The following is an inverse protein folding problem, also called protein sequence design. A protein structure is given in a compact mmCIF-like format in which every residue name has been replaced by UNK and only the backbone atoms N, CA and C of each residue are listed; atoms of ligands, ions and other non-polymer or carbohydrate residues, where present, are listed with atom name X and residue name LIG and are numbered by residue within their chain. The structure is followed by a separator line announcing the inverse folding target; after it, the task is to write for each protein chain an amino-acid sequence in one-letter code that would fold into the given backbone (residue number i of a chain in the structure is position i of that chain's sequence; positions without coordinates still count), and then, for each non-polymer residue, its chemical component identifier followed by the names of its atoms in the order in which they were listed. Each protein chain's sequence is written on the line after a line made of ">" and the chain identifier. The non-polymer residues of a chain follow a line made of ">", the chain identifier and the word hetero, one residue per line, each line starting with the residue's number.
data_IF_673040699689
#
_entry.id   IF_673040699689
#
_cell.length_a   1.000
_cell.length_b   1.000
_cell.length_c   1.000
_cell.angle_alpha   90.00
_cell.angle_beta   90.00
_cell.angle_gamma   90.00
#
_symmetry.space_group_name_H-M   'P 1'
#
loop_
_entity.id
_entity.type
_entity.pdbx_description
1 polymer ?
#
# COMPACT_ATOMS: atom_id res chain seq x y z
N UNK A 1 23.43 -11.93 8.53
CA UNK A 1 22.65 -11.27 8.55
C UNK A 1 21.35 -12.78 8.53
N UNK A 2 20.52 -12.92 9.17
CA UNK A 2 19.95 -13.73 9.63
C UNK A 2 18.30 -13.59 8.25
N UNK A 3 18.40 -14.97 8.05
CA UNK A 3 17.98 -15.32 6.60
C UNK A 3 16.45 -15.33 6.92
N UNK A 4 15.38 -14.53 5.29
CA UNK A 4 13.82 -14.83 5.76
C UNK A 4 13.37 -16.28 6.08
N UNK A 5 14.06 -17.40 5.94
CA UNK A 5 13.53 -18.49 6.14
C UNK A 5 13.19 -18.51 8.15
N UNK A 6 14.29 -18.49 8.62
CA UNK A 6 14.60 -18.03 9.95
C UNK A 6 13.76 -17.43 10.58
N UNK A 7 13.04 -15.86 9.72
CA UNK A 7 12.39 -14.95 10.54
C UNK A 7 11.10 -16.09 10.58
N UNK A 8 10.54 -16.21 9.06
CA UNK A 8 9.55 -16.86 8.71
C UNK A 8 9.18 -17.81 9.81
N UNK A 9 9.93 -19.19 9.92
CA UNK A 9 10.01 -19.72 11.27
C UNK A 9 9.70 -19.48 12.70
N UNK A 10 10.36 -18.50 12.59
CA UNK A 10 10.37 -17.83 14.12
C UNK A 10 8.91 -17.36 14.31
N UNK A 11 8.17 -16.21 13.39
CA UNK A 11 6.48 -15.99 13.40
C UNK A 11 6.06 -17.12 13.40
N UNK A 12 5.81 -18.26 12.80
CA UNK A 12 4.84 -19.36 13.34
C UNK A 12 5.11 -20.03 14.20
N UNK A 13 6.40 -20.18 14.91
CA UNK A 13 6.43 -20.78 16.01
C UNK A 13 6.07 -19.92 17.61
N UNK A 14 6.28 -18.97 17.53
CA UNK A 14 6.09 -17.82 18.51
C UNK A 14 4.69 -17.13 18.39
N UNK A 15 3.46 -17.32 17.40
CA UNK A 15 2.69 -16.72 17.25
C UNK A 15 2.52 -15.42 16.94
N UNK A 16 2.95 -15.25 15.67
CA UNK A 16 3.43 -13.89 15.40
C UNK A 16 2.46 -13.89 14.08
N UNK A 17 2.99 -14.68 13.04
CA UNK A 17 1.98 -14.72 11.54
C UNK A 17 2.06 -15.84 11.56
N UNK A 18 0.93 -16.51 10.86
CA UNK A 18 0.21 -17.59 10.33
C UNK A 18 -0.61 -17.24 9.01
N UNK A 19 0.02 -18.60 8.29
CA UNK A 19 -0.75 -18.61 6.65
C UNK A 19 -1.94 -18.91 6.72
N UNK A 20 -2.92 -17.81 6.26
CA UNK A 20 -4.11 -17.63 6.41
C UNK A 20 -5.29 -19.18 6.09
N UNK A 21 -5.96 -19.52 6.39
CA UNK A 21 -6.78 -20.79 6.02
C UNK A 21 -5.74 -21.90 5.88
N UNK A 22 -4.61 -22.00 6.66
CA UNK A 22 -3.70 -23.34 6.91
C UNK A 22 -4.39 -24.34 6.79
N UNK A 23 -5.50 -25.00 6.99
CA UNK A 23 -5.90 -26.36 7.57
C UNK A 23 -6.36 -26.42 6.13
N UNK A 24 -7.23 -26.15 5.07
CA UNK A 24 -7.19 -26.00 4.35
C UNK A 24 -6.55 -25.41 2.69
N UNK A 25 -4.98 -25.57 3.51
CA UNK A 25 -3.96 -25.82 2.33
C UNK A 25 -3.91 -24.06 2.04
N UNK A 26 -4.17 -23.43 3.04
CA UNK A 26 -3.52 -22.02 2.58
C UNK A 26 -4.25 -21.30 1.62
N UNK A 27 -4.48 -19.95 1.87
CA UNK A 27 -4.78 -18.85 0.99
C UNK A 27 -4.22 -18.29 0.30
N UNK A 28 -2.91 -18.02 -0.66
CA UNK A 28 -1.92 -17.47 -1.07
C UNK A 28 -1.87 -16.21 -1.54
N UNK A 29 -0.70 -15.36 0.34
CA UNK A 29 -0.75 -13.83 0.22
C UNK A 29 -1.91 -13.49 0.79
N UNK A 30 -2.27 -14.14 1.97
CA UNK A 30 -2.62 -14.30 2.83
C UNK A 30 -2.26 -14.66 3.88
N UNK A 31 -2.47 -13.62 5.25
CA UNK A 31 -1.61 -14.00 6.54
C UNK A 31 -2.47 -14.03 7.61
N UNK A 32 -2.16 -14.48 9.03
CA UNK A 32 -3.10 -14.06 9.82
C UNK A 32 -2.54 -13.27 11.39
N UNK A 33 -2.48 -12.43 11.60
CA UNK A 33 -1.53 -11.87 12.97
C UNK A 33 -1.84 -13.08 14.45
N UNK A 34 -1.02 -14.34 14.72
CA UNK A 34 -1.05 -14.71 15.82
C UNK A 34 -1.05 -13.40 17.62
N UNK A 35 -1.51 -14.55 18.27
CA UNK A 35 -1.60 -13.67 19.78
C UNK A 35 -0.14 -12.58 19.70
N UNK A 36 1.00 -13.08 19.66
CA UNK A 36 2.11 -11.95 20.07
C UNK A 36 2.16 -10.61 18.56
N UNK A 37 1.69 -11.24 17.56
CA UNK A 37 1.77 -10.51 16.32
C UNK A 37 0.57 -9.64 16.15
N UNK A 38 -0.48 -9.63 17.00
CA UNK A 38 -1.61 -9.19 16.82
C UNK A 38 -1.31 -7.83 18.18
N UNK A 39 -0.70 -7.91 19.04
CA UNK A 39 -0.34 -7.08 20.14
C UNK A 39 1.00 -6.19 19.14
N UNK A 40 1.84 -6.90 18.53
CA UNK A 40 2.99 -5.91 18.25
C UNK A 40 2.21 -5.34 16.91
N UNK A 41 1.08 -5.80 16.14
CA UNK A 41 0.66 -4.65 14.69
C UNK A 41 0.07 -3.45 15.86
N UNK A 42 -0.92 -3.78 16.92
CA UNK A 42 -1.26 -2.87 17.14
C UNK A 42 -0.57 -1.50 18.31
N UNK A 43 0.66 -2.24 18.42
CA UNK A 43 1.56 -0.99 19.32
C UNK A 43 2.12 -0.31 18.08
N UNK A 44 2.47 -0.84 17.07
CA UNK A 44 2.65 0.11 16.05
C UNK A 44 2.00 1.13 15.48
N UNK A 45 0.55 0.46 15.13
CA UNK A 45 -0.51 1.38 15.07
C UNK A 45 -0.78 2.59 15.76
N UNK A 46 -1.11 1.95 17.65
CA UNK A 46 -1.10 2.94 18.60
C UNK A 46 -0.04 4.24 18.24
N UNK A 47 1.55 3.48 18.21
CA UNK A 47 2.37 4.28 18.17
C UNK A 47 2.61 5.48 16.70
N UNK A 48 2.17 4.81 15.92
CA UNK A 48 2.25 5.63 14.58
C UNK A 48 1.00 6.97 14.90
N UNK A 49 0.00 6.57 15.31
CA UNK A 49 -1.48 7.22 15.96
C UNK A 49 -0.87 8.19 16.74
N UNK A 50 -0.78 7.76 17.74
CA UNK A 50 0.23 8.87 19.04
C UNK A 50 0.70 9.83 18.25
N UNK A 51 1.99 9.52 17.47
CA UNK A 51 2.67 11.16 16.98
C UNK A 51 2.35 11.37 15.89
N UNK A 52 1.32 11.04 14.71
CA UNK A 52 1.32 11.89 13.60
C UNK A 52 -0.61 12.39 13.93
N UNK A 53 -1.08 12.03 14.77
CA UNK A 53 -2.35 12.55 14.81
C UNK A 53 -2.51 13.24 16.34
N UNK A 54 -2.61 12.19 17.30
CA UNK A 54 -2.58 13.05 18.73
C UNK A 54 -1.57 14.12 18.91
N UNK A 55 -0.47 13.87 18.96
CA UNK A 55 0.88 14.79 19.49
C UNK A 55 1.00 15.92 18.42
N UNK A 56 0.12 15.89 17.55
CA UNK A 56 0.18 17.11 16.07
C UNK A 56 -1.21 17.95 16.49
N UNK A 57 -1.08 19.11 16.13
CA UNK A 57 -2.47 20.29 16.05
C UNK A 57 -3.06 20.52 14.69
N UNK A 58 -1.88 20.08 13.91
CA UNK A 58 -2.18 20.18 12.17
C UNK A 58 -2.81 19.27 11.61
N UNK A 59 -3.18 18.07 12.58
CA UNK A 59 -3.59 16.60 12.23
C UNK A 59 -4.89 16.54 12.94
N UNK A 60 -5.78 15.81 11.68
CA UNK A 60 -6.86 14.99 12.58
C UNK A 60 -7.03 13.44 11.97
N UNK A 61 -7.69 12.29 12.19
CA UNK A 61 -8.18 11.12 12.17
C UNK A 61 -9.55 11.18 11.08
N UNK A 62 -9.06 10.29 10.29
CA UNK A 62 -10.65 9.71 9.40
C UNK A 62 -10.58 7.88 9.51
N UNK A 63 -11.95 7.31 9.48
CA UNK A 63 -11.80 6.40 8.77
C UNK A 63 -13.13 5.72 8.11
N UNK A 64 -12.71 5.72 6.94
CA UNK A 64 -13.14 5.92 5.45
C UNK A 64 -13.74 3.89 5.02
N UNK A 65 -14.99 3.88 4.45
CA UNK A 65 -16.02 2.92 4.50
C UNK A 65 -14.18 2.04 3.19
N UNK A 66 -14.63 0.81 3.10
CA UNK A 66 -13.57 0.23 1.89
C UNK A 66 -14.17 0.27 1.11
N UNK A 67 -15.17 0.11 0.79
CA UNK A 67 -16.84 0.03 -0.18
C UNK A 67 -16.89 1.39 -0.26
N UNK A 68 -16.04 1.90 -1.18
CA UNK A 68 -16.45 3.14 -2.28
C UNK A 68 -17.15 3.10 -3.47
N UNK A 69 -18.18 4.44 -3.49
CA UNK A 69 -18.65 4.28 -4.77
C UNK A 69 -17.78 4.42 -6.65
N UNK A 70 -17.75 3.35 -7.35
CA UNK A 70 -17.35 3.05 -8.30
C UNK A 70 -16.49 3.69 -9.13
N UNK A 71 -17.24 5.27 -9.00
CA UNK A 71 -16.89 6.51 -10.05
C UNK A 71 -15.61 7.64 -9.28
N UNK A 72 -15.27 6.87 -7.94
CA UNK A 72 -13.89 7.40 -7.26
C UNK A 72 -12.75 6.67 -7.92
N UNK A 73 -12.59 5.07 -7.90
CA UNK A 73 -11.90 4.37 -8.45
C UNK A 73 -11.48 5.46 -10.02
N UNK A 74 -12.81 5.29 -10.76
CA UNK A 74 -12.47 5.87 -11.94
C UNK A 74 -11.80 7.60 -12.34
N UNK A 75 -11.92 8.57 -11.45
CA UNK A 75 -11.86 9.51 -11.35
C UNK A 75 -10.23 9.76 -10.74
N UNK A 76 -9.46 8.67 -10.17
CA UNK A 76 -8.56 8.70 -9.89
C UNK A 76 -7.66 8.07 -10.78
N UNK A 77 -8.17 7.55 -11.35
CA UNK A 77 -7.14 7.08 -12.98
C UNK A 77 -6.96 5.32 -12.31
N UNK A 78 -7.74 4.25 -10.88
CA UNK A 78 -7.29 3.09 -10.75
C UNK A 78 -7.97 2.53 -11.58
N UNK A 79 -9.26 2.49 -12.23
CA UNK A 79 -10.24 1.66 -13.07
C UNK A 79 -8.62 1.14 -14.18
N UNK A 80 -8.29 2.71 -14.71
CA UNK A 80 -7.66 2.28 -16.16
C UNK A 80 -6.56 1.84 -16.14
N UNK A 81 -5.18 2.49 -15.13
CA UNK A 81 -3.80 2.43 -14.45
C UNK A 81 -3.77 1.27 -13.75
N UNK A 82 -4.39 1.46 -12.97
CA UNK A 82 -3.83 0.50 -11.78
C UNK A 82 -3.75 -1.43 -12.14
N UNK A 83 -3.12 -1.15 -13.36
CA UNK A 83 -2.83 -2.73 -13.81
C UNK A 83 -1.41 -3.16 -14.06
N UNK A 84 -0.90 -4.58 -13.77
CA UNK A 84 0.34 -4.86 -13.94
C UNK A 84 0.44 -5.97 -15.69
N UNK A 85 1.64 -5.63 -15.76
CA UNK A 85 1.57 -6.18 -17.08
C UNK A 85 1.62 -8.50 -16.78
N UNK A 86 0.82 -9.09 -17.35
CA UNK A 86 0.73 -10.19 -17.00
C UNK A 86 0.63 -11.53 -18.19
N UNK A 87 1.49 -12.49 -17.64
CA UNK A 87 1.59 -13.75 -18.73
C UNK A 87 1.14 -14.79 -17.66
N UNK A 88 0.78 -15.39 -18.81
CA UNK A 88 0.24 -16.92 -18.35
C UNK A 88 1.82 -18.18 -18.93
N UNK A 89 1.91 -19.39 -18.25
CA UNK A 89 2.59 -20.64 -18.72
C UNK A 89 1.42 -20.99 -19.57
N UNK A 90 1.54 -21.44 -21.21
CA UNK A 90 0.09 -22.17 -21.50
C UNK A 90 0.44 -23.57 -21.23
N UNK A 91 1.71 -23.87 -20.44
CA UNK A 91 1.71 -25.47 -19.80
C UNK A 91 1.42 -25.73 -18.62
N UNK A 92 1.87 -24.97 -17.58
CA UNK A 92 1.90 -25.01 -16.18
C UNK A 92 0.37 -23.93 -15.56
N UNK A 93 -0.33 -23.38 -16.71
CA UNK A 93 -0.93 -21.98 -16.09
C UNK A 93 -1.07 -21.52 -15.18
N UNK A 94 0.66 -21.28 -14.49
CA UNK A 94 1.03 -20.71 -13.59
C UNK A 94 0.90 -18.99 -14.41
N UNK A 95 0.88 -17.92 -13.46
CA UNK A 95 0.66 -16.28 -13.90
C UNK A 95 2.06 -15.69 -13.32
N UNK A 96 2.59 -14.70 -14.07
CA UNK A 96 4.03 -13.76 -13.58
C UNK A 96 3.49 -12.57 -14.19
N UNK A 97 4.09 -12.02 -13.47
CA UNK A 97 4.50 -10.56 -13.70
C UNK A 97 5.62 -10.27 -14.90
N UNK A 98 4.83 -9.71 -15.82
CA UNK A 98 6.20 -9.63 -16.83
C UNK A 98 7.27 -8.96 -16.77
N UNK A 99 7.32 -8.19 -16.52
CA UNK A 99 8.21 -7.33 -16.12
C UNK A 99 9.49 -7.35 -14.97
N UNK A 100 8.96 -9.06 -14.39
CA UNK A 100 9.90 -9.20 -12.97
C UNK A 100 10.43 -10.70 -13.84
N UNK A 101 10.53 -10.62 -15.29
CA UNK A 101 11.29 -11.91 -15.91
C UNK A 101 12.25 -11.76 -16.48
N UNK A 102 13.46 -12.71 -16.10
CA UNK A 102 14.39 -12.40 -16.84
C UNK A 102 14.20 -12.45 -18.04
N UNK A 103 13.41 -13.29 -18.38
CA UNK A 103 13.20 -13.31 -20.15
C UNK A 103 11.15 -13.92 -20.47
N UNK A 104 11.10 -13.73 -20.90
CA UNK A 104 9.60 -13.38 -21.71
C UNK A 104 9.33 -14.76 -22.40
N UNK A 105 10.48 -15.47 -22.68
CA UNK A 105 10.55 -16.53 -23.60
C UNK A 105 10.18 -17.54 -23.52
N UNK A 106 10.29 -18.65 -22.19
CA UNK A 106 10.07 -19.72 -21.36
C UNK A 106 9.92 -19.53 -19.85
N UNK A 107 8.93 -19.96 -19.49
CA UNK A 107 8.16 -20.09 -18.28
C UNK A 107 9.26 -20.43 -17.39
N UNK A 108 9.89 -19.84 -16.12
CA UNK A 108 10.79 -20.23 -15.72
C UNK A 108 10.72 -21.43 -14.18
N UNK A 109 9.12 -21.90 -14.53
CA UNK A 109 9.26 -22.90 -13.53
C UNK A 109 8.76 -24.38 -14.50
N UNK A 110 8.96 -24.27 -15.43
CA UNK A 110 8.62 -25.18 -16.67
C UNK A 110 9.37 -25.67 -17.74
N UNK A 111 10.11 -24.32 -18.17
CA UNK A 111 10.67 -24.29 -19.40
C UNK A 111 9.22 -24.05 -20.89
N UNK A 112 8.18 -24.06 -20.20
CA UNK A 112 7.19 -23.97 -21.46
C UNK A 112 7.00 -22.65 -22.00
N UNK A 113 5.96 -22.75 -23.04
CA UNK A 113 5.76 -21.06 -23.75
C UNK A 113 5.43 -20.45 -22.99
N UNK A 114 5.09 -19.12 -23.01
CA UNK A 114 4.23 -18.09 -22.25
C UNK A 114 3.31 -17.63 -23.22
N UNK A 115 1.96 -16.91 -22.67
CA UNK A 115 1.47 -16.16 -23.56
C UNK A 115 1.67 -14.69 -23.85
N UNK A 116 1.41 -13.94 -25.00
CA UNK A 116 1.68 -12.38 -24.90
C UNK A 116 0.79 -11.82 -23.58
N UNK A 117 2.02 -10.86 -23.26
CA UNK A 117 1.73 -9.95 -22.13
C UNK A 117 0.57 -9.01 -22.28
N UNK A 118 -0.83 -9.31 -20.81
CA UNK A 118 -1.85 -8.51 -21.10
C UNK A 118 -1.87 -7.69 -19.66
N UNK A 119 -2.28 -6.44 -19.93
CA UNK A 119 -2.47 -5.76 -18.75
C UNK A 119 -3.49 -6.00 -17.78
N UNK A 120 -3.25 -6.56 -16.32
CA UNK A 120 -4.17 -7.08 -15.35
C UNK A 120 -4.28 -5.69 -14.34
N UNK A 121 -5.66 -5.36 -14.40
CA UNK A 121 -6.22 -4.61 -13.01
C UNK A 121 -5.90 -5.40 -12.02
N UNK A 122 -5.35 -4.83 -10.63
CA UNK A 122 -4.91 -4.94 -9.16
C UNK A 122 -6.02 -4.93 -8.54
N UNK A 123 -6.88 -4.08 -8.78
CA UNK A 123 -8.22 -4.18 -7.66
C UNK A 123 -9.46 -5.22 -8.02
N UNK A 124 -9.55 -5.88 -6.41
CA UNK A 124 -10.56 -6.29 -6.05
C UNK A 124 -12.03 -6.20 -6.46
N UNK A 125 -12.61 -6.70 -7.68
CA UNK A 125 -14.01 -6.23 -8.27
C UNK A 125 -15.00 -7.40 -7.27
N UNK A 126 -15.80 -6.61 -6.73
CA UNK A 126 -17.25 -7.64 -6.84
C UNK A 126 -18.78 -7.06 -6.87
N UNK A 127 -19.52 -7.73 -6.44
CA UNK A 127 -20.73 -6.77 -6.90
C UNK A 127 -21.52 -6.74 -5.52
N UNK A 128 -22.60 -5.57 -5.69
CA UNK A 128 -23.26 -5.39 -4.60
C UNK A 128 -24.70 -4.92 -5.11
N UNK A 129 -25.45 -5.89 -4.19
CA UNK A 129 -26.87 -6.28 -4.92
C UNK A 129 -27.59 -7.52 -4.66
N UNK A 130 -28.90 -7.58 -3.90
CA UNK A 130 -29.27 -8.42 -3.64
C UNK A 130 -29.70 -9.79 -4.97
N UNK A 131 -29.53 -9.26 -6.08
CA UNK A 131 -29.84 -9.46 -7.92
C UNK A 131 -28.35 -9.88 -8.31
N UNK A 132 -27.71 -10.75 -8.73
CA UNK A 132 -26.47 -10.95 -9.44
C UNK A 132 -26.43 -10.19 -10.59
N UNK A 133 -27.55 -10.37 -11.24
CA UNK A 133 -27.81 -9.93 -12.65
C UNK A 133 -27.86 -8.04 -12.90
N UNK A 134 -28.27 -7.78 -11.97
CA UNK A 134 -28.55 -6.21 -11.77
C UNK A 134 -27.73 -5.58 -10.30
N UNK A 135 -26.37 -6.26 -10.14
CA UNK A 135 -25.78 -5.98 -9.20
C UNK A 135 -24.62 -4.54 -9.81
N UNK A 136 -24.93 -3.44 -8.64
CA UNK A 136 -23.45 -2.68 -9.03
C UNK A 136 -21.94 -3.29 -9.13
N UNK A 137 -21.08 -3.27 -9.67
CA UNK A 137 -19.96 -3.19 -9.76
C UNK A 137 -19.43 -2.68 -8.43
N UNK A 138 -18.64 -2.43 -7.38
CA UNK A 138 -18.09 -2.02 -6.54
C UNK A 138 -16.33 -2.73 -6.71
N UNK A 139 -15.85 -1.86 -5.91
CA UNK A 139 -13.95 -2.09 -5.71
C UNK A 139 -13.79 -2.55 -4.18
N UNK A 140 -13.20 -3.43 -3.86
CA UNK A 140 -12.67 -3.22 -2.67
C UNK A 140 -11.36 -2.67 -2.99
N UNK A 141 -11.07 -0.53 -2.00
CA UNK A 141 -9.80 -0.18 -2.07
C UNK A 141 -8.49 -0.78 -1.88
N UNK A 142 -7.20 -0.08 -3.49
CA UNK A 142 -6.20 -0.44 -3.50
C UNK A 142 -5.66 0.35 -3.01
N UNK A 143 -5.74 1.53 -1.61
CA UNK A 143 -5.24 1.98 -1.12
C UNK A 143 -6.18 2.92 -0.12
N UNK A 144 -5.84 3.66 0.85
CA UNK A 144 -6.93 4.14 2.31
C UNK A 144 -6.59 6.36 1.54
N UNK A 145 -5.99 6.11 0.56
CA UNK A 145 -6.25 7.78 0.15
C UNK A 145 -7.62 8.24 -0.38
N UNK A 146 -7.70 7.35 -1.29
CA UNK A 146 -8.79 7.86 -1.76
C UNK A 146 -10.50 8.26 -0.91
N UNK A 147 -10.73 7.56 0.38
CA UNK A 147 -11.60 8.21 1.69
C UNK A 147 -11.19 9.32 2.31
N UNK A 148 -9.73 9.80 1.95
CA UNK A 148 -9.75 11.23 2.90
C UNK A 148 -9.77 12.02 1.53
N UNK A 149 -9.50 12.20 0.60
CA UNK A 149 -9.85 13.54 -0.48
C UNK A 149 -10.94 13.53 -0.95
N UNK A 150 -12.35 12.39 -0.79
CA UNK A 150 -13.32 12.33 -1.16
C UNK A 150 -14.36 13.02 0.28
N UNK A 151 -13.98 13.06 1.65
CA UNK A 151 -14.20 13.75 2.88
C UNK A 151 -13.38 15.29 2.96
N UNK A 152 -12.23 15.62 2.17
CA UNK A 152 -11.72 16.77 2.48
C UNK A 152 -12.67 18.12 2.57
N UNK A 153 -13.72 18.43 2.22
CA UNK A 153 -14.82 19.35 2.62
C UNK A 153 -15.40 19.37 3.85
N UNK A 154 -15.88 18.06 3.87
CA UNK A 154 -16.20 17.32 4.99
C UNK A 154 -15.51 17.94 6.53
N UNK A 155 -14.31 17.39 6.47
CA UNK A 155 -13.23 17.15 7.55
C UNK A 155 -13.07 18.58 7.63
N UNK A 156 -12.43 19.51 6.69
CA UNK A 156 -12.08 20.85 6.81
C UNK A 156 -13.10 21.91 7.02
N UNK A 157 -14.29 21.31 7.40
CA UNK A 157 -15.37 22.77 7.69
C UNK A 157 -15.86 22.03 9.14
N UNK A 158 -16.00 20.73 9.46
CA UNK A 158 -16.51 20.22 10.93
C UNK A 158 -15.45 20.52 11.61
N UNK A 159 -13.83 20.30 11.08
CA UNK A 159 -12.96 20.17 12.12
C UNK A 159 -12.30 21.76 12.06
N UNK A 160 -12.99 22.58 11.42
CA UNK A 160 -12.46 24.11 10.95
C UNK A 160 -10.74 24.59 11.21
N UNK A 161 -11.02 23.35 10.00
CA UNK A 161 -8.79 23.66 9.96
C UNK A 161 -8.60 24.62 8.86
N UNK A 162 -7.65 25.07 9.18
CA UNK A 162 -6.93 26.02 8.25
C UNK A 162 -5.89 25.05 6.90
N UNK A 163 -5.46 25.47 6.17
CA UNK A 163 -3.96 25.25 5.80
C UNK A 163 -2.93 25.89 6.17
N UNK A 164 -1.78 25.38 6.31
CA UNK A 164 -1.65 23.57 6.24
C UNK A 164 -1.80 23.11 7.27
N UNK A 165 -3.32 21.79 7.02
CA UNK A 165 -3.04 20.46 8.02
C UNK A 165 -3.49 19.44 7.26
N UNK A 166 -3.48 18.15 7.80
CA UNK A 166 -3.81 16.89 7.25
C UNK A 166 -4.52 16.00 7.76
N UNK A 167 -4.81 14.85 7.15
CA UNK A 167 -6.21 14.07 7.58
C UNK A 167 -5.24 12.25 7.35
N UNK A 168 -5.13 11.89 8.46
CA UNK A 168 -4.64 10.52 8.35
C UNK A 168 -5.44 9.33 8.59
N UNK A 169 -5.56 8.38 8.18
CA UNK A 169 -6.42 7.20 8.18
C UNK A 169 -5.18 5.89 8.59
N UNK A 170 -5.89 4.75 9.42
CA UNK A 170 -4.79 3.57 9.53
C UNK A 170 -6.54 2.80 8.77
N UNK A 171 -5.81 1.88 8.27
CA UNK A 171 -6.87 0.88 7.11
C UNK A 171 -6.77 -0.10 6.63
N UNK A 172 -8.25 -1.17 6.03
CA UNK A 172 -7.14 -2.28 4.94
C UNK A 172 -7.50 -1.71 4.02
N UNK A 173 -6.28 -2.24 2.85
CA UNK A 173 -6.42 -2.32 1.61
C UNK A 173 -6.11 -3.50 0.71
N UNK A 174 -6.68 -3.26 -0.21
CA UNK A 174 -6.64 -4.69 -1.15
C UNK A 174 -5.76 -4.27 -2.58
N UNK A 175 -5.01 -5.56 -3.20
CA UNK A 175 -4.11 -5.44 -4.26
C UNK A 175 -4.10 -6.86 -4.83
N UNK A 176 -4.48 -7.46 -5.75
CA UNK A 176 -4.99 -8.36 -6.31
C UNK A 176 -3.84 -8.92 -7.33
N UNK A 177 -2.62 -9.32 -6.00
CA UNK A 177 -1.05 -9.24 -7.05
C UNK A 177 -1.11 -10.77 -7.50
N UNK A 178 -0.77 -10.78 -8.80
CA UNK A 178 -0.44 -11.79 -10.03
C UNK A 178 0.55 -12.87 -8.93
N UNK A 179 2.18 -12.16 -8.45
CA UNK A 179 2.62 -13.48 -7.52
C UNK A 179 2.93 -13.17 -6.69
N UNK A 180 2.84 -14.06 -5.86
CA UNK A 180 2.97 -13.93 -4.38
C UNK A 180 4.74 -13.79 -4.37
N UNK A 181 4.94 -13.46 -3.28
CA UNK A 181 6.40 -13.24 -2.41
C UNK A 181 6.97 -12.73 -1.25
N UNK A 182 8.26 -12.96 -0.85
CA UNK A 182 8.53 -12.94 0.67
C UNK A 182 7.90 -12.68 1.59
N UNK A 183 7.05 -13.57 2.10
CA UNK A 183 6.30 -13.38 3.30
C UNK A 183 4.87 -12.21 3.35
N UNK A 184 5.18 -11.10 4.37
CA UNK A 184 4.47 -10.23 4.07
C UNK A 184 4.38 -9.00 3.15
N UNK A 185 5.53 -9.26 2.49
CA UNK A 185 6.00 -8.06 1.19
C UNK A 185 5.13 -8.20 0.13
N UNK A 186 4.57 -9.20 -0.22
CA UNK A 186 3.67 -9.61 -1.03
C UNK A 186 2.27 -10.18 -1.12
N UNK A 187 1.46 -9.06 -0.56
CA UNK A 187 0.11 -9.35 0.10
C UNK A 187 -0.81 -8.98 -0.22
N UNK A 188 -2.27 -9.96 -0.55
CA UNK A 188 -3.36 -9.28 -1.51
C UNK A 188 -4.34 -8.59 -0.09
N UNK A 189 -4.31 -8.69 0.69
CA UNK A 189 -4.69 -8.08 2.06
C UNK A 189 -3.80 -7.36 3.23
N UNK A 190 -3.77 -6.06 3.08
CA UNK A 190 -2.74 -5.25 4.20
C UNK A 190 -3.39 -4.36 4.77
N UNK A 191 -2.93 -3.38 6.13
CA UNK A 191 -3.30 -2.88 6.49
C UNK A 191 -2.28 -1.44 6.15
N UNK A 192 -2.43 -0.45 5.84
CA UNK A 192 -2.10 1.11 5.56
C UNK A 192 -2.32 2.03 6.73
N UNK A 193 -0.90 2.74 6.49
CA UNK A 193 -1.29 3.79 7.46
C UNK A 193 -0.86 5.07 6.92
N UNK A 194 -1.69 5.80 6.25
CA UNK A 194 -1.51 7.14 4.98
C UNK A 194 -1.56 8.35 5.98
N UNK A 195 -1.08 9.26 5.22
CA UNK A 195 -1.00 10.79 5.77
C UNK A 195 -1.97 11.40 4.40
N UNK A 196 -2.70 12.41 4.17
CA UNK A 196 -2.80 13.48 3.00
C UNK A 196 -2.68 14.20 3.99
N UNK A 197 -1.38 14.96 3.83
CA UNK A 197 -1.02 16.69 4.23
C UNK A 197 -1.18 17.50 3.07
N UNK A 198 -2.64 18.53 3.64
CA UNK A 198 -2.93 19.38 2.40
C UNK A 198 -2.01 21.01 2.74
N UNK A 199 -1.85 21.11 1.87
CA UNK A 199 -0.48 22.68 2.19
C UNK A 199 -0.91 23.65 0.38
N UNK A 200 -0.40 25.12 1.11
CA UNK A 200 -0.71 26.15 -0.09
C UNK A 200 0.75 26.07 -1.22
N UNK A 201 -0.14 26.18 -2.60
CA UNK A 201 0.78 25.87 -3.84
C UNK A 201 2.27 26.95 -3.47
N UNK A 202 2.86 26.23 -3.33
CA UNK A 202 4.35 26.63 -3.30
C UNK A 202 4.85 26.69 -1.95
N UNK A 203 4.51 26.23 -1.10
CA UNK A 203 5.25 25.75 0.11
C UNK A 203 4.85 24.42 0.06
N UNK A 204 4.67 23.42 -1.00
CA UNK A 204 5.00 22.16 -1.04
C UNK A 204 6.49 21.33 -0.97
N UNK A 205 7.19 22.39 -1.43
CA UNK A 205 8.59 21.22 -1.37
C UNK A 205 9.58 21.49 -0.58
N UNK A 206 8.84 22.23 0.66
CA UNK A 206 9.24 22.68 1.93
C UNK A 206 8.33 21.40 3.33
N UNK A 207 7.71 21.80 2.84
CA UNK A 207 6.31 20.77 3.56
C UNK A 207 7.05 19.02 3.34
N UNK A 208 7.35 19.06 2.25
CA UNK A 208 7.78 17.47 1.47
C UNK A 208 8.94 17.03 2.36
N UNK A 209 10.33 18.23 2.39
CA UNK A 209 11.33 17.53 2.88
C UNK A 209 11.18 17.68 4.11
N UNK A 210 10.24 18.43 4.55
CA UNK A 210 9.97 18.15 6.54
C UNK A 210 9.08 16.80 6.86
N UNK A 211 7.84 16.40 5.52
CA UNK A 211 7.85 14.78 6.22
C UNK A 211 8.73 13.92 6.05
N UNK A 212 9.84 13.84 5.10
CA UNK A 212 10.52 12.72 4.92
C UNK A 212 11.76 13.09 5.66
N UNK A 213 11.97 14.35 6.59
CA UNK A 213 13.16 13.93 8.06
C UNK A 213 11.67 13.71 9.44
N UNK A 214 10.65 14.10 9.51
CA UNK A 214 9.91 13.64 10.10
C UNK A 214 9.62 11.86 10.46
N UNK A 215 9.75 11.13 9.37
CA UNK A 215 9.71 10.05 8.82
C UNK A 215 10.05 9.21 8.95
N UNK A 216 11.27 9.69 8.57
CA UNK A 216 12.90 8.99 8.65
C UNK A 216 13.09 8.85 10.05
N UNK A 217 12.65 10.05 11.35
CA UNK A 217 13.35 10.42 12.58
C UNK A 217 12.12 9.51 13.08
N UNK A 218 10.97 9.41 13.11
CA UNK A 218 10.22 8.32 13.51
C UNK A 218 10.42 6.94 13.67
N UNK A 219 11.26 6.27 12.58
CA UNK A 219 11.38 4.61 12.78
C UNK A 219 12.93 5.00 13.53
N UNK A 220 13.36 5.74 13.96
CA UNK A 220 14.76 5.80 14.52
C UNK A 220 14.47 6.28 15.95
N UNK A 221 13.45 7.01 16.11
CA UNK A 221 13.01 6.77 17.49
C UNK A 221 11.98 5.63 18.05
N UNK A 222 11.48 4.90 17.21
CA UNK A 222 11.29 3.96 17.83
C UNK A 222 11.82 2.58 17.54
N UNK A 223 13.38 3.08 17.48
CA UNK A 223 14.37 1.33 18.21
C UNK A 223 15.09 0.95 16.03
N UNK A 224 14.30 1.58 15.45
CA UNK A 224 14.54 1.13 14.52
C UNK A 224 16.34 1.31 14.08
N UNK A 225 17.81 0.36 13.91
CA UNK A 225 18.53 1.07 13.75
C UNK A 225 18.81 1.74 12.51
N UNK A 226 19.81 2.70 12.42
CA UNK A 226 20.13 3.78 10.95
C UNK A 226 20.61 3.10 10.30
N UNK A 227 21.76 2.70 10.41
CA UNK A 227 22.50 1.53 9.78
C UNK A 227 21.72 0.97 8.36
N UNK A 228 20.76 0.04 8.81
CA UNK A 228 19.61 -0.56 7.97
C UNK A 228 18.25 0.36 7.41
N UNK A 229 18.54 1.82 7.84
CA UNK A 229 17.73 2.58 7.05
C UNK A 229 18.11 3.68 6.03
N UNK A 230 17.61 4.12 4.78
CA UNK A 230 18.27 4.62 3.46
C UNK A 230 17.25 5.31 3.55
N UNK A 231 17.54 7.09 2.94
CA UNK A 231 16.24 7.61 1.88
C UNK A 231 16.25 7.32 0.57
N UNK A 232 15.66 6.60 -0.31
CA UNK A 232 16.02 6.71 -1.81
C UNK A 232 14.82 7.55 -2.52
N UNK A 233 15.91 8.61 -2.92
CA UNK A 233 15.01 9.71 -3.90
C UNK A 233 14.33 8.78 -5.41
N UNK A 234 12.87 8.71 -5.48
CA UNK A 234 12.82 8.32 -7.32
C UNK A 234 13.63 8.52 -8.46
N UNK A 235 13.32 8.06 -9.21
CA UNK A 235 14.62 8.73 -10.73
C UNK A 235 12.84 9.43 -11.60
N UNK A 236 13.28 10.01 -12.32
CA UNK A 236 11.85 10.67 -13.08
C UNK A 236 11.21 10.31 -13.96
N UNK A 237 11.79 8.82 -14.14
CA UNK A 237 10.95 7.70 -15.06
C UNK A 237 10.38 6.75 -13.90
N UNK A 238 10.66 7.00 -12.47
CA UNK A 238 10.04 6.28 -11.26
C UNK A 238 8.67 6.63 -10.95
N UNK A 239 8.71 7.96 -11.26
CA UNK A 239 7.62 8.86 -10.48
C UNK A 239 6.49 8.20 -11.24
N UNK A 240 5.40 8.08 -10.62
CA UNK A 240 3.62 7.93 -10.77
C UNK A 240 3.49 9.11 -11.42
N UNK A 241 2.49 9.00 -12.48
CA UNK A 241 2.21 10.08 -13.09
C UNK A 241 1.65 11.49 -12.62
N UNK A 242 1.40 11.36 -11.28
CA UNK A 242 0.83 12.75 -10.60
C UNK A 242 1.65 12.48 -9.75
N UNK A 243 2.75 12.50 -9.67
CA UNK A 243 3.65 12.76 -7.99
C UNK A 243 4.78 14.17 -8.95
N UNK A 244 4.76 15.00 -8.26
CA UNK A 244 6.28 16.10 -8.11
C UNK A 244 7.57 15.35 -8.14
N UNK A 245 7.36 14.70 -7.05
CA UNK A 245 8.63 14.33 -5.75
C UNK A 245 7.82 13.33 -5.23
N UNK A 246 8.98 11.84 -4.85
CA UNK A 246 9.21 10.49 -4.46
C UNK A 246 10.00 10.54 -3.54
N UNK A 247 10.15 9.83 -2.04
CA UNK A 247 11.10 9.29 -1.47
C UNK A 247 10.56 8.17 -0.29
N UNK A 248 11.62 6.97 -1.07
CA UNK A 248 11.19 5.82 -0.18
C UNK A 248 12.34 5.80 1.47
N UNK A 249 11.47 5.58 2.36
CA UNK A 249 12.30 5.03 3.13
C UNK A 249 11.96 3.40 3.26
N UNK A 250 13.72 3.11 3.26
CA UNK A 250 13.98 1.58 2.80
C UNK A 250 14.20 0.74 4.38
N UNK A 251 14.31 -0.42 4.23
CA UNK A 251 15.06 -1.15 4.77
C UNK A 251 15.96 -1.82 4.59
N UNK A 252 17.13 -2.47 5.14
CA UNK A 252 17.66 -3.44 4.50
C UNK A 252 17.49 -4.79 5.56
N UNK A 253 16.30 -5.50 4.52
CA UNK A 253 15.98 -6.85 4.71
C UNK A 253 16.96 -7.75 4.68
N UNK A 254 16.43 -8.95 5.29
CA UNK A 254 17.59 -10.01 4.60
C UNK A 254 17.66 -10.88 2.98
N UNK A 255 16.44 -10.10 1.88
CA UNK A 255 16.75 -10.43 0.95
C UNK A 255 16.99 -9.30 0.02
N UNK A 256 17.58 -7.91 1.01
CA UNK A 256 17.65 -6.51 0.15
C UNK A 256 16.82 -5.52 0.41
N UNK A 257 17.20 -3.85 0.01
CA UNK A 257 16.74 -2.96 0.23
C UNK A 257 15.41 -2.88 0.06
N UNK A 258 14.04 -2.72 0.69
CA UNK A 258 13.00 -2.65 0.13
C UNK A 258 11.88 -1.44 0.80
N UNK A 259 11.14 -0.78 0.46
CA UNK A 259 10.57 0.35 0.69
C UNK A 259 9.52 -0.25 2.43
N UNK A 260 9.59 0.51 3.17
CA UNK A 260 9.07 0.73 4.58
C UNK A 260 7.58 1.87 4.30
N UNK A 261 7.97 3.05 3.53
CA UNK A 261 6.99 3.93 3.80
C UNK A 261 7.88 5.53 2.75
N UNK A 262 6.62 4.98 1.61
CA UNK A 262 6.81 6.50 0.55
C UNK A 262 6.33 7.72 1.01
N UNK A 263 6.82 8.67 0.51
CA UNK A 263 6.52 10.10 0.87
C UNK A 263 6.36 10.72 -0.09
N UNK A 264 5.51 11.14 -0.99
CA UNK A 264 4.95 11.77 -2.23
C UNK A 264 4.79 12.90 -1.89
N UNK A 265 5.22 13.98 -3.01
CA UNK A 265 4.60 14.92 -2.80
C UNK A 265 3.48 15.24 -4.52
N UNK A 266 2.06 15.26 -4.31
CA UNK A 266 1.01 14.61 -5.21
C UNK A 266 0.51 16.18 -6.07
N UNK A 267 1.01 17.30 -5.73
CA UNK A 267 0.47 18.77 -5.93
C UNK A 267 -1.17 18.79 -5.87
N UNK A 268 -1.74 18.98 -7.17
CA UNK A 268 -3.39 19.27 -6.32
C UNK A 268 -4.22 18.50 -7.27
N UNK A 269 -3.59 17.53 -7.75
CA UNK A 269 -3.84 15.86 -9.20
C UNK A 269 -5.37 15.66 -8.16
N UNK A 270 -5.26 14.88 -7.25
CA UNK A 270 -6.07 13.75 -6.09
C UNK A 270 -7.14 14.93 -6.27
N UNK A 271 -7.58 16.09 -5.38
CA UNK A 271 -8.72 17.11 -5.11
C UNK A 271 -8.99 17.70 -6.62
N UNK A 272 -8.12 17.80 -7.58
CA UNK A 272 -8.98 17.99 -9.01
C UNK A 272 -9.61 16.85 -9.45
N UNK A 273 -9.31 16.06 -9.48
CA UNK A 273 -9.83 14.32 -10.02
C UNK A 273 -10.95 14.28 -9.54
N UNK A 274 -11.35 15.10 -8.45
CA UNK A 274 -12.98 14.53 -7.70
C UNK A 274 -13.56 15.87 -7.87
N UNK A 275 -13.24 17.21 -8.50
CA UNK A 275 -14.19 18.25 -8.22
C UNK A 275 -14.60 18.11 -9.57
#
# INVERSE_FOLDING_TARGET
>A
MVDMETIVSLCKRRGFIFQSSEIYGGLGSCWDYGPLGAELKRNVKEAWWGTVVRARQDMVGLDAAILMHPRVWEASGHVQGFADPMVDCRQCKQRFRADHLESLEKCPECGGALTEARMFNLMFKTFMGPVEEAAAIVYLRPETAQGIFVNFDNVRETMRKKLPFGIAQIGKAFRNEITPGNFTFRTREFEQMEIEYFVKPGEDEEWHRRWIDDRLRWYKDYGVRGENLRLREHACDELAHYAKACSDVEYQFPFGWSELEGIANRTDFDLRRHA
#
